data_IF_179317501755
#
_entry.id   IF_179317501755
#
_cell.length_a   1.000
_cell.length_b   1.000
_cell.length_c   1.000
_cell.angle_alpha   90.00
_cell.angle_beta   90.00
_cell.angle_gamma   90.00
#
_symmetry.space_group_name_H-M   'P 1'
#
loop_
_entity.id
_entity.type
_entity.pdbx_description
1 polymer ?
#
# COMPACT_ATOMS: atom_id res chain seq x y z
N UNK A 1 -0.95 2.02 21.30
CA UNK A 1 -2.13 1.78 20.71
C UNK A 1 -2.86 2.69 20.73
N UNK A 2 -2.91 3.83 19.24
CA UNK A 2 -3.16 4.66 18.92
C UNK A 2 -5.03 4.09 18.63
N UNK A 3 -5.73 5.26 18.81
CA UNK A 3 -7.22 5.08 18.11
C UNK A 3 -6.71 4.80 16.79
N UNK A 4 -6.37 5.60 15.94
CA UNK A 4 -6.26 4.85 14.69
C UNK A 4 -4.94 3.75 14.36
N UNK A 5 -4.61 3.02 14.78
CA UNK A 5 -3.89 1.81 14.75
C UNK A 5 -5.03 0.55 15.13
N UNK A 6 -5.84 0.63 15.95
CA UNK A 6 -6.68 -0.44 15.65
C UNK A 6 -8.06 -0.28 14.93
N UNK A 7 -8.13 1.04 14.04
CA UNK A 7 -9.05 0.85 12.89
C UNK A 7 -8.88 0.48 11.70
N UNK A 8 -7.42 0.47 11.41
CA UNK A 8 -6.98 -0.18 10.08
C UNK A 8 -7.18 -1.48 9.88
N UNK A 9 -7.19 -2.39 10.99
CA UNK A 9 -6.33 -3.85 10.94
C UNK A 9 -7.66 -4.25 10.66
N UNK A 10 -8.97 -4.20 10.98
CA UNK A 10 -10.69 -4.71 11.58
C UNK A 10 -11.47 -4.44 10.52
N UNK A 11 -11.33 -3.15 9.62
CA UNK A 11 -12.63 -2.64 9.42
C UNK A 11 -12.70 -3.42 7.77
N UNK A 12 -11.55 -3.91 7.29
CA UNK A 12 -11.43 -3.94 5.96
C UNK A 12 -11.57 -5.55 5.45
N UNK A 13 -11.30 -6.46 6.17
CA UNK A 13 -11.68 -7.65 5.82
C UNK A 13 -13.42 -8.28 5.43
N UNK A 14 -13.93 -7.11 4.98
CA UNK A 14 -15.81 -7.54 5.00
C UNK A 14 -16.45 -6.04 4.10
N UNK A 15 -15.35 -5.35 3.44
CA UNK A 15 -15.97 -4.14 2.85
C UNK A 15 -16.64 -4.63 1.26
N UNK A 16 -17.76 -4.72 2.08
CA UNK A 16 -18.67 -4.77 0.44
C UNK A 16 -18.84 -3.72 -0.07
N UNK A 17 -18.13 -3.22 -1.27
CA UNK A 17 -17.46 -2.21 -1.85
C UNK A 17 -18.96 -1.79 -2.60
N UNK A 18 -19.37 -0.92 -2.05
CA UNK A 18 -20.37 0.25 -2.41
C UNK A 18 -19.64 1.73 -2.64
N UNK A 19 -20.21 2.68 -3.04
CA UNK A 19 -20.10 4.22 -3.43
C UNK A 19 -19.31 4.83 -1.92
N UNK A 20 -20.25 4.12 -0.72
CA UNK A 20 -20.08 4.81 0.78
C UNK A 20 -18.81 4.47 1.27
N UNK A 21 -18.24 3.08 0.64
CA UNK A 21 -17.13 2.66 0.75
C UNK A 21 -16.39 2.79 0.01
N UNK A 22 -16.10 2.71 -1.31
CA UNK A 22 -14.93 3.16 -2.30
C UNK A 22 -13.90 4.56 -1.71
N UNK A 23 -14.70 5.66 -1.41
CA UNK A 23 -14.59 7.18 -1.95
C UNK A 23 -13.36 7.20 -0.30
N UNK A 24 -13.88 6.56 1.13
CA UNK A 24 -12.87 6.32 2.12
C UNK A 24 -11.90 5.69 1.88
N UNK A 25 -12.55 4.64 1.25
CA UNK A 25 -11.29 3.29 1.17
C UNK A 25 -10.03 4.00 0.65
N UNK A 26 -10.40 5.03 -0.56
CA UNK A 26 -9.31 5.06 -1.59
C UNK A 26 -8.75 6.72 -0.95
N UNK A 27 -9.33 7.25 0.25
CA UNK A 27 -8.65 8.39 1.43
C UNK A 27 -7.87 7.87 2.07
N UNK A 28 -8.23 6.52 2.75
CA UNK A 28 -7.35 6.14 3.69
C UNK A 28 -6.05 5.70 3.54
N UNK A 29 -6.09 5.00 1.86
CA UNK A 29 -5.21 4.04 1.60
C UNK A 29 -3.96 4.98 0.64
N UNK A 30 -2.98 5.20 1.78
CA UNK A 30 -1.53 6.11 1.53
C UNK A 30 -0.98 4.67 0.49
N UNK A 31 -0.73 5.11 -1.33
CA UNK A 31 -0.20 4.82 -2.39
C UNK A 31 1.13 4.67 -2.18
N UNK A 32 2.10 5.65 -1.65
CA UNK A 32 3.37 5.92 -1.16
C UNK A 32 4.10 6.60 -2.83
N UNK A 33 4.31 7.64 -2.62
CA UNK A 33 4.98 8.85 -3.39
C UNK A 33 4.15 9.32 -4.85
N UNK A 34 3.12 8.82 -5.14
CA UNK A 34 1.81 10.23 -5.40
C UNK A 34 1.04 10.99 -4.70
N UNK A 35 1.59 12.04 -4.49
CA UNK A 35 0.71 13.39 -3.81
C UNK A 35 0.62 14.09 -5.13
N UNK A 36 -0.35 13.94 -5.61
CA UNK A 36 -0.92 15.48 -6.13
C UNK A 36 -2.40 15.60 -5.66
N UNK A 37 -2.74 16.67 -4.48
CA UNK A 37 -3.82 17.83 -4.81
C UNK A 37 -5.48 17.04 -5.50
N UNK A 38 -5.99 16.55 -4.11
CA UNK A 38 -7.54 16.40 -4.43
C UNK A 38 -8.34 17.71 -4.48
N UNK A 39 -7.70 19.17 -4.86
CA UNK A 39 -8.55 20.44 -4.35
C UNK A 39 -9.52 21.04 -5.31
N UNK A 40 -8.97 20.43 -6.78
CA UNK A 40 -9.49 21.09 -7.57
C UNK A 40 -10.84 20.24 -8.35
N UNK A 41 -11.15 19.28 -7.97
CA UNK A 41 -12.05 18.46 -8.86
C UNK A 41 -13.55 18.22 -8.96
N UNK A 42 -13.61 19.02 -8.02
CA UNK A 42 -15.53 19.70 -8.42
C UNK A 42 -15.95 20.72 -8.97
N UNK A 43 -15.08 20.89 -10.04
CA UNK A 43 -15.48 22.07 -11.08
C UNK A 43 -15.23 21.53 -12.89
N UNK A 44 -14.36 20.57 -12.60
CA UNK A 44 -13.73 20.06 -14.22
C UNK A 44 -14.78 19.13 -14.38
N UNK A 45 -15.31 20.42 -16.29
CA UNK A 45 -16.22 19.42 -16.94
C UNK A 45 -15.44 18.59 -17.66
N UNK A 46 -16.51 17.38 -18.29
CA UNK A 46 -16.23 16.25 -19.33
C UNK A 46 -15.05 16.66 -20.39
N UNK A 47 -14.67 17.77 -20.36
CA UNK A 47 -14.31 18.06 -21.60
C UNK A 47 -12.24 18.69 -21.28
N UNK A 48 -12.08 18.77 -19.77
CA UNK A 48 -11.00 19.11 -19.26
C UNK A 48 -10.42 17.69 -18.63
N UNK A 49 -10.87 16.62 -18.84
CA UNK A 49 -9.78 15.36 -18.40
C UNK A 49 -9.32 14.82 -19.61
N UNK A 50 -8.84 15.71 -20.05
CA UNK A 50 -7.82 15.71 -21.48
C UNK A 50 -6.53 14.46 -21.48
N UNK A 51 -6.38 14.12 -21.63
CA UNK A 51 -5.11 13.23 -21.96
C UNK A 51 -5.22 11.51 -22.28
N UNK A 52 -5.74 10.68 -21.83
CA UNK A 52 -6.09 9.57 -22.48
C UNK A 52 -7.13 9.10 -23.79
N UNK A 53 -8.23 9.18 -22.72
CA UNK A 53 -9.80 8.74 -23.36
C UNK A 53 -9.60 9.38 -24.65
N UNK A 54 -9.61 10.87 -24.64
CA UNK A 54 -10.18 11.33 -25.82
C UNK A 54 -8.67 11.57 -26.71
N UNK A 55 -7.54 11.28 -26.40
CA UNK A 55 -6.80 11.13 -27.72
C UNK A 55 -7.03 9.90 -28.24
N UNK A 56 -7.75 8.92 -27.84
CA UNK A 56 -7.82 7.66 -28.63
C UNK A 56 -8.94 7.54 -29.33
N UNK A 57 -10.02 8.54 -29.06
CA UNK A 57 -10.94 8.99 -29.73
C UNK A 57 -10.92 9.99 -30.69
N UNK A 58 -9.87 11.15 -30.92
CA UNK A 58 -9.63 11.80 -31.93
C UNK A 58 -8.54 11.26 -33.14
N UNK A 59 -8.02 10.08 -33.10
CA UNK A 59 -7.34 9.39 -33.87
C UNK A 59 -7.86 8.70 -34.95
N UNK A 60 -9.05 8.37 -34.21
CA UNK A 60 -9.74 6.73 -34.27
C UNK A 60 -10.86 6.59 -35.48
N UNK A 61 -10.66 5.56 -36.90
CA UNK A 61 -11.67 6.06 -37.56
C UNK A 61 -13.38 5.62 -36.85
N UNK A 62 -14.53 6.08 -37.12
CA UNK A 62 -15.56 5.99 -35.98
C UNK A 62 -16.33 5.06 -37.41
N UNK A 63 -17.62 3.89 -36.71
CA UNK A 63 -17.67 2.93 -37.47
C UNK A 63 -19.27 2.62 -37.04
N UNK A 64 -20.06 1.83 -37.57
CA UNK A 64 -21.67 1.66 -36.82
C UNK A 64 -21.26 0.54 -36.51
N UNK A 65 -22.36 0.51 -35.72
CA UNK A 65 -22.36 -0.87 -34.05
C UNK A 65 -23.82 -0.76 -33.95
N UNK A 66 -24.55 -1.45 -34.68
CA UNK A 66 -25.80 -1.27 -34.71
C UNK A 66 -26.52 -0.24 -34.64
N UNK A 67 -27.11 0.67 -33.70
CA UNK A 67 -27.66 1.89 -33.97
C UNK A 67 -26.71 3.16 -33.45
N UNK A 68 -25.38 2.55 -33.14
CA UNK A 68 -24.48 3.74 -32.76
C UNK A 68 -23.07 3.89 -32.89
N UNK A 69 -22.58 5.08 -33.53
CA UNK A 69 -21.36 5.38 -34.02
C UNK A 69 -20.29 5.26 -32.85
N UNK A 70 -19.30 4.33 -33.78
CA UNK A 70 -18.31 4.03 -32.29
C UNK A 70 -16.96 4.48 -32.82
N UNK A 71 -15.76 5.02 -32.15
CA UNK A 71 -14.38 4.44 -32.24
C UNK A 71 -14.12 2.76 -32.94
N UNK A 72 -13.24 2.93 -33.75
CA UNK A 72 -13.06 1.61 -33.84
C UNK A 72 -12.21 0.50 -33.22
N UNK A 73 -11.38 1.10 -32.38
CA UNK A 73 -11.17 0.69 -31.49
C UNK A 73 -11.79 0.50 -30.26
N UNK A 74 -12.72 0.51 -30.04
CA UNK A 74 -13.77 0.31 -28.75
C UNK A 74 -14.99 -0.84 -29.57
N UNK A 75 -15.20 -1.25 -31.02
CA UNK A 75 -16.27 -2.15 -30.97
C UNK A 75 -16.15 -3.18 -30.97
N UNK A 76 -14.71 -4.09 -30.28
CA UNK A 76 -14.58 -5.33 -29.42
C UNK A 76 -15.16 -5.31 -28.36
N UNK A 77 -15.01 -3.96 -27.63
CA UNK A 77 -15.86 -3.74 -26.12
C UNK A 77 -17.19 -3.59 -26.10
N UNK A 78 -17.64 -2.78 -26.85
CA UNK A 78 -19.12 -2.81 -26.86
C UNK A 78 -19.90 -3.93 -27.17
N UNK A 79 -19.39 -5.04 -28.59
CA UNK A 79 -19.87 -6.11 -28.77
C UNK A 79 -19.88 -7.14 -27.84
N UNK A 80 -19.24 -6.96 -27.27
CA UNK A 80 -18.76 -8.38 -25.98
C UNK A 80 -19.43 -7.99 -25.12
N UNK A 81 -19.71 -6.19 -24.52
CA UNK A 81 -20.71 -5.86 -23.72
C UNK A 81 -22.18 -6.41 -23.72
N UNK A 82 -22.36 -5.87 -25.30
CA UNK A 82 -23.74 -6.34 -25.86
C UNK A 82 -24.28 -7.59 -25.90
N UNK A 83 -23.20 -8.70 -26.46
CA UNK A 83 -23.63 -9.85 -25.92
C UNK A 83 -23.63 -10.42 -24.55
N UNK A 84 -23.09 -9.99 -23.65
CA UNK A 84 -22.91 -10.52 -22.12
C UNK A 84 -24.15 -9.93 -21.85
N UNK A 85 -24.71 -8.44 -21.73
CA UNK A 85 -25.41 -7.52 -20.35
C UNK A 85 -26.58 -6.90 -21.40
N UNK A 86 -27.03 -7.13 -23.03
CA UNK A 86 -27.91 -6.85 -23.82
C UNK A 86 -27.56 -5.37 -24.10
N UNK A 87 -28.12 -4.38 -24.63
CA UNK A 87 -27.97 -2.57 -24.94
C UNK A 87 -28.15 -2.15 -23.74
N UNK A 88 -27.14 -2.08 -23.10
CA UNK A 88 -27.20 -1.27 -21.83
C UNK A 88 -27.64 -0.20 -21.76
N UNK A 89 -27.81 1.12 -22.73
CA UNK A 89 -28.27 2.05 -22.53
C UNK A 89 -29.44 2.06 -23.03
N UNK A 90 -30.39 0.89 -23.35
CA UNK A 90 -31.71 0.57 -24.21
C UNK A 90 -32.76 1.34 -23.46
N UNK A 91 -32.74 1.59 -21.79
CA UNK A 91 -33.59 1.84 -21.33
C UNK A 91 -33.44 3.78 -20.50
N UNK A 92 -32.48 4.26 -21.46
CA UNK A 92 -31.85 5.72 -21.24
C UNK A 92 -32.97 6.24 -21.86
N UNK A 93 -33.29 7.29 -21.43
CA UNK A 93 -34.28 8.26 -22.28
C UNK A 93 -33.59 9.41 -23.47
N UNK A 94 -32.11 9.19 -23.49
CA UNK A 94 -31.67 10.05 -24.20
C UNK A 94 -31.85 10.04 -25.88
N UNK A 95 -31.28 11.11 -25.96
CA UNK A 95 -31.18 11.32 -27.81
C UNK A 95 -30.23 10.46 -28.15
N UNK A 96 -29.98 9.39 -29.39
CA UNK A 96 -29.41 8.45 -30.10
C UNK A 96 -27.46 9.10 -29.97
N UNK A 97 -27.92 10.21 -30.28
CA UNK A 97 -26.67 11.26 -30.60
C UNK A 97 -25.56 11.32 -29.34
N UNK A 98 -26.87 11.21 -28.14
CA UNK A 98 -26.04 11.08 -26.76
C UNK A 98 -25.81 10.32 -26.26
N UNK A 99 -26.27 8.95 -26.62
CA UNK A 99 -26.47 7.86 -25.76
C UNK A 99 -24.98 7.16 -26.94
N UNK A 100 -24.83 7.86 -27.89
CA UNK A 100 -23.55 7.28 -28.72
C UNK A 100 -22.03 7.86 -28.23
N UNK A 101 -22.01 9.28 -27.65
CA UNK A 101 -20.89 9.74 -26.77
C UNK A 101 -20.62 9.00 -25.52
N UNK A 102 -22.21 8.71 -24.67
CA UNK A 102 -22.15 7.86 -23.25
C UNK A 102 -21.60 6.61 -23.48
N UNK A 103 -21.95 5.63 -24.37
CA UNK A 103 -21.10 4.85 -24.88
C UNK A 103 -19.86 4.92 -25.28
N UNK A 104 -19.07 5.89 -25.93
CA UNK A 104 -18.03 5.93 -26.40
C UNK A 104 -17.25 6.40 -24.75
N UNK A 105 -17.60 6.94 -24.44
CA UNK A 105 -17.05 7.20 -22.81
C UNK A 105 -16.82 6.14 -22.40
N UNK A 106 -17.72 5.58 -22.27
CA UNK A 106 -17.92 4.07 -21.51
C UNK A 106 -16.91 3.09 -21.89
N UNK A 107 -16.72 2.71 -23.19
CA UNK A 107 -15.99 2.13 -23.65
C UNK A 107 -14.66 2.44 -22.95
N UNK A 108 -14.37 3.85 -23.51
CA UNK A 108 -12.81 4.35 -23.49
C UNK A 108 -12.36 4.29 -21.58
N UNK A 109 -13.43 4.08 -20.84
CA UNK A 109 -12.59 3.70 -19.05
C UNK A 109 -12.85 2.32 -19.20
N UNK A 110 -13.58 1.33 -19.77
CA UNK A 110 -12.89 -0.10 -19.95
C UNK A 110 -11.86 -0.63 -20.59
N UNK A 111 -11.38 -0.02 -21.99
CA UNK A 111 -10.21 0.34 -22.64
C UNK A 111 -8.98 0.43 -21.75
N UNK A 112 -8.97 1.40 -21.13
CA UNK A 112 -8.38 2.13 -20.14
C UNK A 112 -7.85 1.44 -19.01
N UNK A 113 -9.14 0.35 -18.31
CA UNK A 113 -9.17 -1.13 -17.47
C UNK A 113 -8.07 -1.94 -17.72
N UNK A 114 -8.94 -2.19 -19.35
CA UNK A 114 -8.07 -3.74 -19.55
C UNK A 114 -6.74 -3.44 -20.13
N UNK A 115 -6.07 -1.99 -20.59
CA UNK A 115 -4.66 -1.63 -20.71
C UNK A 115 -3.67 -1.22 -19.95
N UNK A 116 -4.17 -0.78 -18.62
CA UNK A 116 -3.34 -0.71 -17.55
C UNK A 116 -2.77 -1.93 -16.92
N UNK A 117 -1.33 -2.24 -16.93
CA UNK A 117 -1.10 -2.69 -16.19
C UNK A 117 -0.95 -2.26 -14.25
N UNK A 118 -1.21 -3.52 -13.68
CA UNK A 118 -1.65 -3.72 -12.00
C UNK A 118 -0.73 -2.82 -11.33
N UNK A 119 0.68 -2.28 -11.45
CA UNK A 119 1.57 -1.49 -11.17
C UNK A 119 1.42 0.26 -11.75
N UNK A 120 0.77 0.29 -12.26
CA UNK A 120 0.51 1.91 -12.75
C UNK A 120 -0.98 2.42 -12.63
N UNK A 121 -1.69 1.30 -11.71
CA UNK A 121 -3.08 1.73 -11.22
C UNK A 121 -2.70 2.52 -9.89
N UNK A 122 -2.86 3.76 -9.40
CA UNK A 122 -3.02 4.66 -8.87
C UNK A 122 -4.57 5.35 -8.38
N UNK A 123 -4.70 6.20 -7.18
CA UNK A 123 -5.59 6.70 -6.75
C UNK A 123 -6.45 7.58 -7.71
N UNK A 124 -5.45 8.41 -8.42
CA UNK A 124 -6.30 9.23 -9.38
C UNK A 124 -6.67 8.59 -10.45
N UNK A 125 -6.65 7.32 -11.22
CA UNK A 125 -6.82 6.70 -12.04
C UNK A 125 -8.93 5.70 -12.08
N UNK A 126 -8.31 5.71 -10.70
CA UNK A 126 -9.29 4.39 -9.85
C UNK A 126 -10.60 5.77 -9.82
N UNK A 127 -9.97 6.47 -9.00
CA UNK A 127 -11.58 8.27 -9.03
C UNK A 127 -11.81 8.33 -10.29
N UNK A 128 -10.92 8.52 -11.64
CA UNK A 128 -11.29 8.86 -12.69
C UNK A 128 -12.28 7.75 -13.43
N UNK A 129 -11.93 6.48 -13.46
CA UNK A 129 -12.83 5.07 -13.75
C UNK A 129 -14.26 5.27 -13.14
N UNK A 130 -14.30 5.89 -11.74
CA UNK A 130 -15.17 5.36 -10.98
C UNK A 130 -16.14 6.81 -11.26
N UNK A 131 -15.80 8.09 -11.67
CA UNK A 131 -16.35 9.14 -11.92
C UNK A 131 -16.99 8.80 -13.09
N UNK A 132 -16.27 8.34 -14.32
CA UNK A 132 -16.81 8.47 -15.29
C UNK A 132 -18.01 7.25 -15.52
N UNK A 133 -18.02 6.38 -14.91
CA UNK A 133 -18.85 5.45 -14.68
C UNK A 133 -20.12 5.96 -14.07
N UNK A 134 -19.78 6.31 -13.22
CA UNK A 134 -21.06 7.68 -12.25
C UNK A 134 -22.01 8.34 -13.37
N UNK A 135 -21.24 8.83 -14.42
CA UNK A 135 -21.50 10.10 -15.38
C UNK A 135 -22.30 8.88 -16.05
N UNK A 136 -22.18 8.15 -16.67
CA UNK A 136 -22.90 7.00 -17.31
C UNK A 136 -24.37 6.43 -16.90
N UNK A 137 -23.65 5.88 -15.40
CA UNK A 137 -25.06 5.38 -14.52
C UNK A 137 -25.78 6.60 -14.58
N UNK A 138 -25.83 7.77 -14.18
CA UNK A 138 -26.72 8.90 -14.69
C UNK A 138 -27.00 9.69 -15.50
N UNK A 139 -26.55 8.89 -16.62
CA UNK A 139 -27.39 9.28 -17.83
C UNK A 139 -28.63 7.76 -18.43
N UNK A 140 -28.73 6.85 -17.28
CA UNK A 140 -29.43 6.07 -17.40
C UNK A 140 -29.37 4.68 -17.84
N UNK A 141 -27.83 4.17 -18.01
CA UNK A 141 -26.98 3.36 -18.35
C UNK A 141 -27.18 2.25 -17.38
N UNK A 142 -27.56 0.91 -17.60
CA UNK A 142 -27.61 -0.38 -16.99
C UNK A 142 -26.08 -0.89 -17.03
N UNK A 143 -25.14 -0.09 -15.89
CA UNK A 143 -23.30 -0.62 -16.06
C UNK A 143 -23.20 -1.00 -14.58
N UNK A 144 -24.36 -1.52 -13.71
CA UNK A 144 -23.79 -2.03 -12.57
C UNK A 144 -22.49 -2.64 -12.40
N UNK A 145 -22.83 -3.82 -13.45
CA UNK A 145 -21.54 -4.96 -13.53
C UNK A 145 -20.13 -4.30 -13.44
N UNK A 146 -20.19 -2.94 -14.07
CA UNK A 146 -18.49 -2.31 -14.31
C UNK A 146 -18.36 -2.19 -13.16
N UNK A 147 -19.34 -1.46 -11.80
CA UNK A 147 -18.98 -1.37 -10.56
C UNK A 147 -18.15 -1.98 -9.64
N UNK A 148 -19.42 -3.43 -10.23
CA UNK A 148 -18.94 -4.43 -9.41
C UNK A 148 -17.26 -4.64 -9.64
N UNK A 149 -16.94 -4.60 -11.31
CA UNK A 149 -15.49 -5.26 -11.53
C UNK A 149 -14.79 -4.01 -11.00
N UNK A 150 -15.21 -2.67 -11.21
CA UNK A 150 -13.84 -1.59 -10.81
C UNK A 150 -13.53 -1.76 -8.91
N UNK A 151 -14.97 -2.28 -8.28
CA UNK A 151 -14.77 -2.70 -6.73
C UNK A 151 -13.56 -3.76 -6.41
N UNK A 152 -13.96 -4.44 -7.26
CA UNK A 152 -12.83 -5.82 -7.53
C UNK A 152 -11.67 -5.84 -7.60
N UNK A 153 -11.20 -4.82 -8.66
CA UNK A 153 -9.88 -4.95 -9.02
C UNK A 153 -9.08 -3.45 -7.87
N UNK A 154 -9.85 -2.74 -7.20
CA UNK A 154 -9.33 -1.95 -6.39
C UNK A 154 -9.34 -2.53 -5.31
N UNK A 155 -10.22 -3.59 -4.62
CA UNK A 155 -10.42 -4.55 -3.40
C UNK A 155 -9.01 -5.42 -3.77
N UNK A 156 -8.31 -5.49 -5.16
CA UNK A 156 -7.93 -6.37 -4.95
C UNK A 156 -5.91 -5.96 -5.02
N UNK A 157 -5.59 -4.92 -5.90
CA UNK A 157 -5.00 -3.84 -5.47
C UNK A 157 -4.83 -3.26 -3.92
N UNK A 158 -5.73 -3.33 -3.22
CA UNK A 158 -5.44 -3.02 -1.54
C UNK A 158 -4.77 -3.92 -0.82
N UNK A 159 -5.45 -5.08 -0.86
CA UNK A 159 -4.75 -6.37 -1.00
C UNK A 159 -3.43 -6.73 -0.76
N UNK A 160 -2.92 -6.29 -2.23
CA UNK A 160 -1.71 -6.54 -2.51
C UNK A 160 -0.43 -5.72 -1.85
N UNK A 161 -0.99 -4.37 -1.51
CA UNK A 161 -0.23 -2.96 -1.45
C UNK A 161 -0.06 -3.59 0.40
N UNK A 162 -1.12 -3.67 1.14
CA UNK A 162 -0.87 -4.28 2.48
C UNK A 162 -0.24 -5.48 2.69
N UNK A 163 -0.35 -6.21 1.64
CA UNK A 163 0.92 -7.66 1.76
C UNK A 163 2.23 -7.40 2.02
N UNK A 164 2.40 -6.06 0.76
CA UNK A 164 4.04 -5.46 0.62
C UNK A 164 4.30 -4.50 1.63
N UNK A 165 2.95 -3.66 2.42
CA UNK A 165 3.43 -3.03 3.35
C UNK A 165 4.26 -4.15 4.51
N UNK A 166 2.99 -4.74 4.79
CA UNK A 166 3.55 -5.78 5.72
C UNK A 166 4.57 -6.54 5.83
N UNK A 167 5.19 -6.96 4.51
CA UNK A 167 6.65 -7.99 4.55
C UNK A 167 7.86 -6.76 4.64
N UNK A 168 7.71 -5.57 4.06
CA UNK A 168 8.53 -4.23 4.52
C UNK A 168 9.05 -4.42 5.84
N UNK A 169 7.65 -4.03 6.38
CA UNK A 169 7.26 -3.70 7.91
C UNK A 169 8.84 -5.41 8.94
N UNK A 170 8.00 -6.29 8.29
CA UNK A 170 8.86 -7.49 9.06
C UNK A 170 9.98 -7.35 8.66
N UNK A 171 10.80 -7.13 7.61
CA UNK A 171 11.80 -6.66 6.77
C UNK A 171 12.47 -5.62 8.02
N UNK A 172 12.09 -4.62 7.97
CA UNK A 172 12.79 -3.33 8.64
C UNK A 172 12.85 -3.93 10.45
N UNK A 173 11.67 -4.89 10.90
CA UNK A 173 11.78 -5.71 12.65
C UNK A 173 12.95 -6.41 12.43
N UNK A 174 12.97 -7.26 11.37
CA UNK A 174 14.37 -8.28 11.50
C UNK A 174 15.59 -8.08 11.53
N UNK A 175 15.88 -6.69 10.65
CA UNK A 175 16.94 -6.21 10.39
C UNK A 175 17.48 -5.69 11.38
N UNK A 176 16.72 -4.74 12.47
CA UNK A 176 17.06 -4.56 13.75
C UNK A 176 17.02 -5.36 14.67
N UNK A 177 16.26 -6.06 14.37
CA UNK A 177 16.79 -7.47 16.10
C UNK A 177 18.45 -7.87 15.53
N UNK A 178 18.30 -8.48 14.27
CA UNK A 178 19.81 -8.58 13.68
C UNK A 178 20.71 -7.75 14.03
N UNK A 179 20.95 -6.33 14.12
CA UNK A 179 21.68 -5.40 14.92
C UNK A 179 21.96 -5.27 15.87
N UNK A 180 20.79 -5.52 16.62
CA UNK A 180 20.68 -5.41 18.28
C UNK A 180 21.53 -7.09 18.90
N UNK A 181 21.46 -8.28 18.28
CA UNK A 181 22.16 -8.81 18.45
C UNK A 181 23.66 -9.14 18.36
N UNK A 182 23.98 -8.44 16.98
CA UNK A 182 25.54 -8.17 16.81
C UNK A 182 26.35 -7.43 17.55
N UNK A 183 25.61 -6.08 18.15
CA UNK A 183 26.11 -5.39 19.16
C UNK A 183 26.07 -6.28 20.53
N UNK A 184 25.01 -7.32 21.00
CA UNK A 184 25.27 -7.94 22.50
C UNK A 184 25.94 -8.98 22.50
N UNK A 185 26.31 -9.66 21.06
CA UNK A 185 27.87 -10.23 21.10
C UNK A 185 29.04 -9.30 21.21
N UNK A 186 29.24 -8.15 20.30
CA UNK A 186 30.32 -7.37 20.62
C UNK A 186 30.70 -7.12 22.24
N UNK A 187 29.84 -6.85 22.81
CA UNK A 187 29.46 -6.42 24.39
C UNK A 187 29.64 -7.59 25.43
N UNK A 188 29.26 -8.52 25.00
CA UNK A 188 29.67 -9.88 26.10
C UNK A 188 30.90 -10.11 24.99
N UNK A 189 31.68 -9.80 24.40
CA UNK A 189 33.43 -10.52 23.88
C UNK A 189 34.14 -9.66 24.68
N UNK A 190 33.89 -7.60 24.69
CA UNK A 190 34.26 -6.99 25.40
C UNK A 190 34.61 -7.04 27.07
N UNK A 191 33.07 -7.72 27.50
CA UNK A 191 33.21 -7.97 29.11
C UNK A 191 34.23 -9.27 29.01
N UNK A 192 34.12 -9.90 28.75
CA UNK A 192 35.07 -11.40 29.18
C UNK A 192 36.58 -11.12 28.59
N UNK A 193 36.82 -9.52 28.04
CA UNK A 193 37.78 -9.58 28.01
C UNK A 193 38.49 -8.46 28.79
N UNK A 194 37.77 -7.76 29.67
CA UNK A 194 38.36 -6.98 30.60
C UNK A 194 37.81 -7.93 31.82
N UNK A 195 37.18 -9.14 31.86
CA UNK A 195 37.53 -9.87 32.86
C UNK A 195 38.94 -10.56 33.14
N UNK A 196 38.90 -10.95 32.07
CA UNK A 196 40.48 -11.58 31.92
C UNK A 196 41.60 -11.04 32.00
N UNK A 197 41.92 -10.02 31.90
CA UNK A 197 42.72 -8.52 31.67
C UNK A 197 42.68 -8.41 33.10
N UNK A 198 41.98 -8.41 34.09
CA UNK A 198 41.52 -7.87 35.33
C UNK A 198 41.84 -9.20 36.54
N UNK A 199 41.76 -10.11 36.48
CA UNK A 199 41.57 -11.49 36.66
C UNK A 199 43.40 -11.99 36.26
N UNK A 200 44.13 -11.98 35.40
CA UNK A 200 45.42 -12.47 34.81
C UNK A 200 46.80 -11.00 35.70
N UNK A 201 46.23 -10.10 36.39
CA UNK A 201 46.71 -8.70 36.88
C UNK A 201 46.66 -9.20 38.50
N UNK A 202 45.96 -9.41 39.35
CA UNK A 202 45.68 -9.31 40.73
C UNK A 202 46.40 -10.87 41.56
N UNK A 203 47.57 -11.44 40.93
CA UNK A 203 47.72 -12.79 41.87
C UNK A 203 49.10 -11.94 42.22
N UNK A 204 49.73 -11.25 42.32
CA UNK A 204 51.06 -10.84 43.36
C UNK A 204 50.57 -10.18 44.44
N UNK A 205 49.19 -9.18 44.12
CA UNK A 205 48.81 -8.40 45.27
C UNK A 205 48.09 -9.29 46.56
N UNK A 206 47.67 -10.39 46.03
CA UNK A 206 47.01 -10.97 46.86
C UNK A 206 47.91 -12.17 48.11
N UNK A 207 49.08 -12.35 46.82
CA UNK A 207 50.05 -12.93 47.86
C UNK A 207 50.66 -12.07 48.54
N UNK A 208 51.37 -11.44 48.10
CA UNK A 208 51.74 -10.17 49.09
C UNK A 208 50.71 -9.97 50.43
N UNK A 209 49.93 -9.45 50.24
CA UNK A 209 48.65 -9.50 51.54
C UNK A 209 48.19 -10.67 52.90
N UNK A 210 48.66 -11.48 51.93
CA UNK A 210 48.68 -12.99 53.40
C UNK A 210 49.70 -13.34 53.16
N UNK A 211 51.29 -12.98 52.82
CA UNK A 211 52.51 -13.05 53.37
C UNK A 211 52.80 -12.07 54.35
N UNK A 212 52.61 -10.60 54.38
CA UNK A 212 52.41 -9.75 55.16
C UNK A 212 51.34 -10.31 56.42
N UNK A 213 50.56 -10.32 56.09
CA UNK A 213 49.39 -10.96 57.35
C UNK A 213 49.73 -12.31 58.32
N UNK A 214 50.66 -13.11 57.75
CA UNK A 214 51.19 -14.18 58.53
C UNK A 214 52.50 -13.93 59.30
N UNK A 215 53.44 -12.66 58.04
CA UNK A 215 54.86 -12.43 58.80
C UNK A 215 54.23 -11.36 60.46
N UNK A 216 52.92 -10.11 60.38
CA UNK A 216 52.20 -9.53 61.33
C UNK A 216 51.98 -10.72 62.46
N UNK A 217 50.95 -11.96 61.88
CA UNK A 217 50.67 -13.03 63.13
C UNK A 217 52.13 -13.30 64.09
N UNK A 218 53.11 -13.46 63.39
CA UNK A 218 54.25 -14.59 63.84
C UNK A 218 55.18 -13.08 64.74
N UNK A 219 54.97 -12.43 64.38
CA UNK A 219 55.66 -11.06 65.24
C UNK A 219 54.76 -11.10 66.67
N UNK A 220 53.58 -10.94 66.32
CA UNK A 220 53.06 -10.80 67.58
C UNK A 220 52.74 -12.02 68.69
N UNK A 221 53.36 -12.92 68.45
CA UNK A 221 53.50 -13.80 69.04
C UNK A 221 55.04 -14.30 69.55
N UNK A 222 56.17 -13.56 69.41
CA UNK A 222 57.67 -13.52 69.78
C UNK A 222 57.83 -12.38 70.96
N UNK A 223 57.16 -11.42 70.84
CA UNK A 223 56.47 -10.13 72.07
C UNK A 223 56.13 -10.57 73.00
N UNK A 224 55.67 -11.39 73.41
CA UNK A 224 54.73 -12.51 74.65
C UNK A 224 55.88 -12.98 75.70
N UNK A 225 56.39 -14.01 75.19
CA UNK A 225 57.29 -14.46 75.98
C UNK A 225 59.16 -14.24 75.87
N UNK A 226 59.50 -13.27 76.88
CA UNK A 226 60.36 -13.58 77.96
C UNK A 226 60.79 -12.35 78.98
N UNK A 227 60.32 -12.46 80.23
CA UNK A 227 60.78 -11.54 81.38
C UNK A 227 60.11 -10.58 81.76
#
# INVERSE_FOLDING_TARGET
MSRAEFMSNHFLDNVNCSDETFIPVLRNVSFGHFEIWIKDFSEMTFWELDSVVVKVELESEVVKVGHYMISQNFVPILKSIFNKHGDICAKSTLKRETKTRFLNMFCGVVYSMCNTMAKDINRNLLLNWWKNFKLVEHAGFNIQFAFDHLYKVTQSLISVVRACDTDRTIYDYRRKMNNQTTELEKLKVQLTDHINSKTGKSIPEKQSLIEDFELFSKMHMVGTGLL
#
